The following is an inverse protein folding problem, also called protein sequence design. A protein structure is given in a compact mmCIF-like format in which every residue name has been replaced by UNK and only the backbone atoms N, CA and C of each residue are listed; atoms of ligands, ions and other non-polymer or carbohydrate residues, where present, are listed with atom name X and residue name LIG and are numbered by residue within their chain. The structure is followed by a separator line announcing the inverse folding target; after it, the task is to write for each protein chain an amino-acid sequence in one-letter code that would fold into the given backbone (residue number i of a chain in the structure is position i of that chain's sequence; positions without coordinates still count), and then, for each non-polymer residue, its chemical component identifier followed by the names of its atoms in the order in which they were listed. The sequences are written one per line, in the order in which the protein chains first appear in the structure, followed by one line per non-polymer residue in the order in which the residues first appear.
data_IF_904979689315
#
_entry.id   IF_904979689315
#
_cell.length_a   1.000
_cell.length_b   1.000
_cell.length_c   1.000
_cell.angle_alpha   90.00
_cell.angle_beta   90.00
_cell.angle_gamma   90.00
#
_symmetry.space_group_name_H-M   'P 1'
#
loop_
_entity.id
_entity.type
_entity.pdbx_description
1 polymer ?
#
# COMPACT_ATOMS: atom_id res chain seq x y z
N UNK A 1 4.18 27.86 -47.20
CA UNK A 1 2.96 26.61 -47.21
C UNK A 1 4.16 26.05 -46.09
N UNK A 2 3.47 26.42 -45.05
CA UNK A 2 1.91 26.16 -44.01
C UNK A 2 1.73 27.15 -43.15
N UNK A 3 0.92 27.80 -42.95
CA UNK A 3 0.80 28.86 -41.77
C UNK A 3 -0.29 28.34 -40.63
N UNK A 4 0.45 27.68 -39.76
CA UNK A 4 -0.03 27.15 -38.53
C UNK A 4 -1.31 29.30 -37.78
N UNK A 5 -2.03 27.71 -37.40
CA UNK A 5 -3.39 29.21 -36.65
C UNK A 5 -3.31 30.13 -35.67
N UNK A 6 -3.64 31.18 -35.84
CA UNK A 6 -4.09 32.42 -35.12
C UNK A 6 -4.87 32.59 -34.16
N UNK A 7 -5.49 31.78 -33.99
CA UNK A 7 -7.13 30.86 -33.01
C UNK A 7 -6.33 30.93 -31.28
N UNK A 8 -4.97 31.24 -30.96
CA UNK A 8 -4.93 30.96 -29.50
C UNK A 8 -4.58 31.77 -28.83
N UNK A 9 -4.53 33.27 -29.44
CA UNK A 9 -4.17 35.03 -29.06
C UNK A 9 -5.25 34.80 -28.70
N UNK A 10 -6.81 34.68 -29.17
CA UNK A 10 -8.06 35.96 -28.78
C UNK A 10 -8.70 35.52 -27.63
N UNK A 11 -8.87 34.05 -27.69
CA UNK A 11 -9.61 33.35 -26.48
C UNK A 11 -9.03 33.46 -25.28
N UNK A 12 -7.13 33.83 -25.20
CA UNK A 12 -6.82 34.06 -23.31
C UNK A 12 -7.02 35.70 -23.40
N UNK A 13 -7.12 36.49 -24.64
CA UNK A 13 -7.37 37.58 -24.11
C UNK A 13 -8.69 38.29 -23.94
N UNK A 14 -9.54 36.99 -24.23
CA UNK A 14 -11.45 37.62 -23.90
C UNK A 14 -11.67 37.35 -22.58
N UNK A 15 -10.72 36.00 -22.07
CA UNK A 15 -10.75 35.28 -20.78
C UNK A 15 -9.91 36.49 -19.72
N UNK A 16 -9.24 36.73 -20.18
CA UNK A 16 -8.06 38.10 -19.19
C UNK A 16 -9.60 39.05 -19.00
N UNK A 17 -10.12 39.36 -19.94
CA UNK A 17 -10.53 40.41 -20.30
C UNK A 17 -12.35 40.51 -19.20
N UNK A 18 -12.85 39.61 -19.58
CA UNK A 18 -14.08 39.10 -18.73
C UNK A 18 -13.55 38.01 -17.70
N UNK A 19 -12.28 37.93 -16.91
CA UNK A 19 -12.36 38.14 -15.43
C UNK A 19 -11.75 39.91 -14.92
N UNK A 20 -11.18 40.77 -15.73
CA UNK A 20 -10.95 41.91 -15.28
C UNK A 20 -12.50 42.53 -15.14
N UNK A 21 -12.88 42.51 -15.91
CA UNK A 21 -14.68 42.86 -15.93
C UNK A 21 -15.31 42.59 -14.88
N UNK A 22 -15.11 41.74 -14.27
CA UNK A 22 -15.78 40.48 -12.84
C UNK A 22 -14.95 41.21 -11.94
N UNK A 23 -13.74 41.94 -11.82
CA UNK A 23 -13.25 42.37 -10.12
C UNK A 23 -13.64 43.43 -10.24
N UNK A 24 -13.88 44.26 -11.59
CA UNK A 24 -14.00 45.77 -11.78
C UNK A 24 -15.68 45.92 -10.94
N UNK A 25 -16.42 45.44 -11.71
CA UNK A 25 -18.18 45.60 -11.15
C UNK A 25 -18.31 44.58 -9.52
N UNK A 26 -17.25 43.48 -9.48
CA UNK A 26 -16.97 43.65 -7.75
C UNK A 26 -16.64 44.49 -6.58
N UNK A 27 -16.07 45.58 -7.69
CA UNK A 27 -15.34 46.68 -7.01
C UNK A 27 -15.99 47.33 -6.77
N UNK A 28 -17.01 47.86 -7.98
CA UNK A 28 -18.10 49.03 -7.94
C UNK A 28 -19.01 48.78 -6.92
N UNK A 29 -19.92 47.19 -6.89
CA UNK A 29 -20.57 46.64 -5.77
C UNK A 29 -19.82 47.18 -4.57
N UNK A 30 -18.68 47.17 -3.72
CA UNK A 30 -18.21 47.67 -2.68
C UNK A 30 -17.59 49.14 -2.33
N UNK A 31 -17.78 49.54 -3.63
CA UNK A 31 -17.52 51.13 -3.32
C UNK A 31 -18.91 52.22 -2.95
N UNK A 32 -20.02 51.49 -3.62
CA UNK A 32 -21.18 51.73 -3.16
C UNK A 32 -21.78 51.85 -1.84
N UNK A 33 -20.84 50.36 -1.01
CA UNK A 33 -21.17 50.82 0.32
C UNK A 33 -19.92 51.71 1.24
N UNK A 34 -19.45 52.08 0.72
CA UNK A 34 -18.25 52.77 1.34
C UNK A 34 -18.38 53.73 1.62
N UNK A 35 -19.42 54.64 0.75
CA UNK A 35 -20.18 56.08 0.17
C UNK A 35 -21.19 56.76 1.36
N UNK A 36 -20.93 55.85 1.82
CA UNK A 36 -22.98 56.53 2.37
C UNK A 36 -22.79 56.60 3.59
N UNK A 37 -22.37 57.81 4.44
CA UNK A 37 -22.42 58.05 5.78
C UNK A 37 -23.65 56.98 6.75
N UNK A 38 -22.94 56.49 7.78
CA UNK A 38 -23.81 55.25 8.94
C UNK A 38 -24.60 56.13 9.36
N UNK A 39 -26.10 56.48 8.78
CA UNK A 39 -27.31 56.66 9.54
C UNK A 39 -27.59 55.38 9.85
N UNK A 40 -27.85 55.22 11.18
CA UNK A 40 -28.65 54.23 12.29
C UNK A 40 -29.08 53.09 12.14
N UNK A 41 -28.78 51.64 12.20
CA UNK A 41 -29.28 50.50 12.50
C UNK A 41 -30.18 50.30 11.21
N UNK A 42 -28.92 48.45 11.24
CA UNK A 42 -29.48 47.78 10.26
C UNK A 42 -29.10 46.37 11.22
N UNK A 43 -29.11 46.12 12.43
CA UNK A 43 -28.83 44.67 12.80
C UNK A 43 -29.27 43.45 12.03
N UNK A 44 -28.89 43.71 11.58
CA UNK A 44 -29.75 42.55 10.52
C UNK A 44 -28.50 42.27 9.20
N UNK A 45 -27.22 41.10 9.79
CA UNK A 45 -26.28 40.02 8.83
C UNK A 45 -25.52 39.82 9.93
N UNK A 46 -25.90 38.32 10.61
CA UNK A 46 -24.73 37.69 10.98
C UNK A 46 -23.50 37.73 10.39
N UNK A 47 -22.27 37.54 10.47
CA UNK A 47 -21.13 37.67 9.78
C UNK A 47 -21.11 36.64 9.38
N UNK A 48 -21.25 36.41 7.96
CA UNK A 48 -20.64 34.89 7.10
C UNK A 48 -19.52 34.32 7.81
N UNK A 49 -20.14 33.64 8.48
CA UNK A 49 -18.67 32.30 8.93
C UNK A 49 -17.92 32.16 7.79
N UNK A 50 -16.50 32.33 8.23
CA UNK A 50 -15.27 32.25 7.26
C UNK A 50 -15.21 30.81 6.99
N UNK A 51 -14.75 31.26 5.57
CA UNK A 51 -14.53 30.15 4.60
C UNK A 51 -13.45 28.66 5.58
N UNK A 52 -12.89 28.69 6.74
CA UNK A 52 -12.77 28.07 7.61
C UNK A 52 -13.49 27.27 8.73
N UNK A 53 -14.58 28.49 8.72
CA UNK A 53 -15.35 28.38 9.65
C UNK A 53 -16.51 27.23 8.99
N UNK A 54 -16.53 27.19 7.94
CA UNK A 54 -17.35 26.56 7.20
C UNK A 54 -16.89 25.48 6.93
N UNK A 55 -15.90 25.20 6.64
CA UNK A 55 -14.76 24.03 6.46
C UNK A 55 -15.01 23.13 7.66
N UNK A 56 -14.97 23.80 8.72
CA UNK A 56 -15.23 23.05 9.90
C UNK A 56 -16.00 22.63 10.19
N UNK A 57 -17.02 23.50 9.88
CA UNK A 57 -18.96 22.93 10.26
C UNK A 57 -19.13 22.05 9.27
N UNK A 58 -18.66 21.71 8.05
CA UNK A 58 -18.89 20.91 7.00
C UNK A 58 -17.78 19.82 7.17
N UNK A 59 -16.71 19.67 8.02
CA UNK A 59 -15.93 18.64 9.05
C UNK A 59 -16.61 17.77 10.26
N UNK A 60 -16.80 18.95 10.81
CA UNK A 60 -18.16 18.62 12.00
C UNK A 60 -19.21 17.80 11.58
N UNK A 61 -20.19 18.36 10.60
CA UNK A 61 -21.17 17.75 10.22
C UNK A 61 -20.80 16.35 9.58
N UNK A 62 -19.94 16.46 8.89
CA UNK A 62 -19.02 14.76 8.30
C UNK A 62 -18.34 13.99 9.05
N UNK A 63 -18.57 14.06 10.52
CA UNK A 63 -18.36 13.81 11.88
C UNK A 63 -19.10 12.71 12.31
N UNK A 64 -20.11 12.07 11.29
CA UNK A 64 -20.65 11.02 11.53
C UNK A 64 -20.48 9.95 10.28
N UNK A 65 -19.39 10.28 9.73
CA UNK A 65 -18.52 8.96 8.86
C UNK A 65 -17.94 7.94 9.98
N UNK A 66 -18.43 6.63 9.35
CA UNK A 66 -17.57 5.45 9.82
C UNK A 66 -16.33 5.62 9.68
N UNK A 67 -15.61 5.11 10.98
CA UNK A 67 -13.97 5.51 10.93
C UNK A 67 -13.32 4.60 9.54
N UNK A 68 -12.50 5.38 9.79
CA UNK A 68 -11.71 5.03 7.84
C UNK A 68 -10.67 4.03 8.19
N UNK A 69 -10.92 2.60 7.25
CA UNK A 69 -10.19 1.92 7.30
C UNK A 69 -8.79 1.95 7.21
N UNK A 70 -8.10 1.02 8.37
CA UNK A 70 -6.70 0.51 8.11
C UNK A 70 -6.31 0.08 6.60
N UNK A 71 -5.19 -0.28 5.68
CA UNK A 71 -5.47 -0.79 4.67
C UNK A 71 -4.59 -1.57 4.84
N UNK A 72 -3.79 -2.78 4.55
CA UNK A 72 -3.10 -4.31 4.83
C UNK A 72 -2.20 -4.80 3.04
N UNK A 73 -1.50 -5.04 2.97
CA UNK A 73 -1.01 -5.17 1.51
C UNK A 73 -0.37 -7.02 1.57
N UNK A 74 -0.55 -7.74 1.54
CA UNK A 74 -0.26 -9.04 1.94
C UNK A 74 0.47 -9.70 0.54
N UNK A 75 1.74 -10.25 1.03
CA UNK A 75 2.58 -11.13 -0.01
C UNK A 75 3.45 -12.14 0.66
N UNK A 76 3.96 -12.42 -0.30
CA UNK A 76 4.85 -14.00 0.23
C UNK A 76 6.17 -13.43 -0.38
N UNK A 77 7.72 -13.37 0.63
CA UNK A 77 8.98 -12.79 0.42
C UNK A 77 8.85 -12.89 -1.31
N UNK A 78 9.83 -12.20 -2.21
CA UNK A 78 10.20 -12.56 -3.24
C UNK A 78 8.98 -11.97 -4.82
N UNK A 79 7.55 -11.49 -4.54
CA UNK A 79 6.60 -11.67 -4.97
C UNK A 79 6.80 -10.41 -5.81
N UNK A 80 7.28 -9.20 -5.20
CA UNK A 80 6.82 -7.57 -6.14
C UNK A 80 6.55 -6.99 -5.17
N UNK A 81 6.58 -7.36 -3.47
CA UNK A 81 5.48 -6.47 -2.70
C UNK A 81 6.25 -4.97 -2.38
N UNK A 82 7.63 -5.17 -2.35
CA UNK A 82 8.44 -3.35 -2.12
C UNK A 82 7.84 -2.81 -3.20
N UNK A 83 7.79 -3.07 -4.62
CA UNK A 83 7.50 -2.58 -5.95
C UNK A 83 6.10 -1.67 -5.54
N UNK A 84 4.74 -2.69 -5.16
CA UNK A 84 3.72 -2.46 -5.58
C UNK A 84 3.71 -1.41 -4.02
N UNK A 85 4.02 -1.56 -3.43
CA UNK A 85 4.02 -1.01 -1.95
C UNK A 85 5.08 0.38 -1.89
N UNK A 86 5.61 0.60 -2.87
CA UNK A 86 6.24 1.95 -3.15
C UNK A 86 5.16 2.83 -3.95
N UNK A 87 4.53 1.81 -5.16
CA UNK A 87 3.73 2.95 -6.13
C UNK A 87 2.52 3.01 -4.95
N UNK A 88 2.40 2.22 -4.16
CA UNK A 88 1.33 2.72 -2.93
C UNK A 88 1.18 3.77 -2.42
N UNK A 89 2.74 4.27 -2.07
CA UNK A 89 3.14 4.68 -0.83
C UNK A 89 3.26 6.04 -1.67
N UNK A 90 3.14 5.93 -2.98
CA UNK A 90 3.41 7.65 -3.91
C UNK A 90 1.64 8.25 -4.18
N UNK A 91 0.45 7.11 -4.01
CA UNK A 91 -0.71 8.07 -3.70
C UNK A 91 -0.49 9.01 -3.07
N UNK A 92 -1.89 9.76 -3.11
CA UNK A 92 -2.17 10.73 -2.24
C UNK A 92 -1.96 10.55 -0.49
N UNK A 93 -1.17 11.33 0.24
CA UNK A 93 -1.74 11.32 1.42
C UNK A 93 -2.29 9.35 2.04
N UNK A 94 -0.85 9.29 1.32
CA UNK A 94 -0.66 7.56 1.65
C UNK A 94 0.75 7.65 3.09
N UNK A 95 0.34 6.90 4.26
CA UNK A 95 1.68 6.74 4.99
C UNK A 95 1.54 4.84 5.26
N UNK A 96 2.75 4.57 4.61
CA UNK A 96 2.98 3.11 4.98
C UNK A 96 4.17 2.63 5.78
N UNK A 97 3.52 1.93 6.59
CA UNK A 97 4.36 1.15 7.57
C UNK A 97 5.42 -0.57 6.65
N UNK A 98 5.97 -0.41 6.99
CA UNK A 98 6.64 -1.71 6.05
C UNK A 98 7.14 -2.51 7.13
N UNK A 99 7.36 -3.99 6.49
CA UNK A 99 7.50 -5.09 7.04
C UNK A 99 6.89 -5.18 8.39
N UNK A 100 5.59 -5.30 8.73
CA UNK A 100 4.74 -4.47 10.09
C UNK A 100 4.36 -6.91 10.18
N UNK A 101 4.96 -7.43 11.74
CA UNK A 101 4.48 -8.45 11.85
C UNK A 101 4.69 -8.47 13.72
N UNK A 102 3.85 -8.08 14.40
CA UNK A 102 3.99 -8.18 15.78
C UNK A 102 4.67 -9.41 16.53
N UNK A 103 4.39 -10.57 15.48
CA UNK A 103 4.88 -11.95 16.15
C UNK A 103 5.55 -12.10 15.48
N UNK A 104 6.60 -11.64 14.26
CA UNK A 104 7.68 -11.97 14.03
C UNK A 104 9.03 -12.66 14.62
N UNK A 105 9.03 -14.12 13.94
CA UNK A 105 10.28 -14.42 14.96
C UNK A 105 11.69 -14.16 14.81
N UNK A 106 11.68 -13.18 13.72
CA UNK A 106 12.86 -12.52 13.50
C UNK A 106 13.02 -10.97 14.05
N UNK A 107 14.11 -11.43 15.50
CA UNK A 107 14.78 -10.00 16.10
C UNK A 107 15.23 -9.62 15.57
N UNK A 108 15.45 -8.12 15.08
CA UNK A 108 16.73 -7.40 14.56
C UNK A 108 17.82 -7.45 15.55
N UNK A 109 18.79 -7.42 14.83
CA UNK A 109 20.48 -7.60 15.37
C UNK A 109 20.31 -6.00 15.90
N UNK A 110 20.89 -6.18 17.30
CA UNK A 110 21.15 -5.02 17.86
C UNK A 110 20.47 -4.42 19.18
N UNK A 111 20.83 -3.12 20.00
CA UNK A 111 20.12 -3.06 21.02
C UNK A 111 18.76 -1.89 20.15
N UNK A 112 17.66 -2.33 20.60
CA UNK A 112 16.48 -1.32 20.34
C UNK A 112 15.55 -0.77 21.68
N UNK A 113 15.92 -0.02 22.46
CA UNK A 113 15.39 0.53 23.56
C UNK A 113 14.30 1.00 23.70
N UNK A 114 13.94 1.51 22.36
CA UNK A 114 12.05 2.00 21.89
C UNK A 114 11.54 0.69 21.56
N UNK A 115 11.72 -0.34 20.99
CA UNK A 115 11.11 -1.41 20.60
C UNK A 115 10.12 -1.83 21.99
N UNK A 116 9.45 -1.45 22.73
CA UNK A 116 8.65 -2.10 23.51
C UNK A 116 8.24 -3.48 23.32
N UNK A 117 7.83 -4.33 22.17
CA UNK A 117 7.40 -5.08 21.79
C UNK A 117 9.00 -6.03 22.32
N UNK A 118 10.22 -5.51 21.57
CA UNK A 118 10.84 -6.17 21.29
C UNK A 118 11.88 -6.49 23.03
N UNK A 119 11.60 -5.70 23.66
CA UNK A 119 12.24 -5.36 24.89
C UNK A 119 10.70 -6.51 26.16
N UNK A 120 9.90 -6.45 25.72
CA UNK A 120 8.69 -7.17 26.59
C UNK A 120 8.83 -8.69 26.47
N UNK A 121 9.43 -9.23 25.09
CA UNK A 121 10.06 -10.55 25.06
C UNK A 121 11.07 -11.20 25.62
N UNK A 122 12.29 -10.18 25.70
CA UNK A 122 13.32 -10.28 26.58
C UNK A 122 13.69 -10.05 28.25
N UNK A 123 12.27 -9.54 28.78
CA UNK A 123 12.34 -8.87 30.03
C UNK A 123 12.35 -9.88 30.86
N UNK A 124 12.31 -10.07 32.46
CA UNK A 124 12.53 -10.75 33.42
C UNK A 124 11.40 -11.46 33.10
N UNK A 125 9.92 -11.11 32.66
CA UNK A 125 8.56 -11.90 32.72
C UNK A 125 8.29 -12.04 31.08
N UNK A 126 8.78 -13.00 30.18
CA UNK A 126 8.57 -12.18 28.86
C UNK A 126 7.23 -12.41 28.72
N UNK A 127 6.59 -11.63 27.29
CA UNK A 127 5.17 -11.30 27.44
C UNK A 127 4.86 -12.13 26.21
N UNK A 128 3.61 -12.76 26.64
CA UNK A 128 2.83 -13.84 25.65
C UNK A 128 2.63 -13.16 24.74
N UNK A 129 2.22 -14.22 23.62
CA UNK A 129 1.60 -13.31 21.94
C UNK A 129 0.51 -12.49 22.26
N UNK A 130 -0.70 -13.26 23.25
CA UNK A 130 -1.69 -11.77 23.18
C UNK A 130 -1.11 -9.98 23.79
N UNK A 131 -0.27 -10.49 24.55
CA UNK A 131 -0.01 -9.39 25.22
C UNK A 131 0.70 -8.32 23.92
N UNK A 132 1.62 -9.31 23.36
CA UNK A 132 2.45 -8.46 22.08
C UNK A 132 1.56 -8.16 21.06
N UNK A 133 0.53 -8.47 20.94
CA UNK A 133 -0.76 -7.90 20.45
C UNK A 133 -1.09 -6.87 20.52
N UNK A 134 -1.70 -6.38 22.29
CA UNK A 134 -2.47 -5.63 22.78
C UNK A 134 -1.19 -4.65 22.18
N UNK A 135 0.15 -4.72 23.04
CA UNK A 135 1.04 -3.32 22.77
C UNK A 135 1.03 -3.32 21.07
N UNK A 136 0.70 -3.66 19.98
CA UNK A 136 0.61 -3.60 19.25
C UNK A 136 -0.30 -2.62 18.79
N UNK A 137 -1.21 -2.80 18.57
CA UNK A 137 -2.81 -2.71 18.42
C UNK A 137 -2.79 -0.84 19.41
N UNK A 138 -2.12 -0.99 20.73
CA UNK A 138 -1.85 0.48 21.21
C UNK A 138 -1.38 1.40 20.86
N UNK A 139 0.02 0.66 19.99
CA UNK A 139 0.84 1.84 19.18
C UNK A 139 0.10 1.59 17.86
N UNK A 140 -0.49 1.38 17.31
CA UNK A 140 -1.21 1.25 16.04
C UNK A 140 -2.55 2.14 16.56
N UNK A 141 -3.01 2.75 17.20
CA UNK A 141 -3.69 3.62 17.47
C UNK A 141 -3.93 4.65 17.51
N UNK A 142 -2.96 4.57 18.08
CA UNK A 142 -1.38 6.16 18.23
C UNK A 142 -1.46 6.81 17.01
N UNK A 143 -0.76 6.20 16.12
CA UNK A 143 -0.28 6.39 14.33
C UNK A 143 -2.05 6.77 13.59
N UNK A 144 -2.50 5.66 13.62
CA UNK A 144 -3.76 5.49 13.41
C UNK A 144 -4.87 7.35 13.29
N UNK A 145 -4.83 7.24 14.74
CA UNK A 145 -5.07 9.03 15.17
C UNK A 145 -4.09 9.93 14.65
N UNK A 146 -3.07 10.02 14.32
CA UNK A 146 -2.43 10.92 14.24
C UNK A 146 -2.65 10.76 12.48
N UNK A 147 -2.81 9.58 11.91
CA UNK A 147 -2.52 9.61 10.33
C UNK A 147 -4.59 10.72 9.80
N UNK A 148 -5.03 10.12 10.45
CA UNK A 148 -6.44 10.88 10.52
C UNK A 148 -6.84 12.30 10.81
N UNK A 149 -5.99 12.70 11.52
CA UNK A 149 -6.02 14.08 12.29
C UNK A 149 -5.26 14.76 10.49
N UNK A 150 -4.29 14.32 10.23
CA UNK A 150 -2.90 14.68 8.94
C UNK A 150 -4.23 14.52 7.43
N UNK A 151 -5.24 14.14 7.63
CA UNK A 151 -6.34 13.69 6.90
C UNK A 151 -5.52 12.50 5.35
N UNK A 152 -4.47 12.02 6.41
CA UNK A 152 -3.85 10.42 5.76
C UNK A 152 -4.57 9.18 5.61
N UNK A 153 -4.33 8.63 4.70
CA UNK A 153 -4.54 6.86 4.89
C UNK A 153 -3.25 6.19 5.33
N UNK A 154 -3.56 5.46 6.63
CA UNK A 154 -2.53 4.09 7.46
C UNK A 154 -2.34 3.23 6.41
N UNK A 155 -1.30 2.89 5.79
CA UNK A 155 -1.30 1.07 4.96
C UNK A 155 -0.29 0.49 5.81
N UNK A 156 -0.80 -0.80 6.22
CA UNK A 156 0.37 -1.68 6.53
C UNK A 156 0.91 -3.14 5.70
N UNK A 157 2.08 -2.83 5.23
CA UNK A 157 2.76 -3.38 4.10
C UNK A 157 3.50 -4.98 5.69
N UNK A 158 2.62 -6.24 5.22
CA UNK A 158 2.77 -7.46 6.39
C UNK A 158 4.14 -8.08 5.76
N UNK A 159 4.74 -8.32 6.92
CA UNK A 159 5.80 -8.98 6.68
C UNK A 159 5.47 -10.46 6.82
N UNK A 160 4.72 -11.22 5.70
CA UNK A 160 4.30 -12.77 5.71
C UNK A 160 5.22 -13.52 6.32
N UNK A 161 6.60 -13.39 5.19
CA UNK A 161 7.48 -14.65 5.31
C UNK A 161 7.65 -14.96 6.56
N UNK A 162 7.61 -14.01 7.94
CA UNK A 162 8.07 -14.42 9.08
C UNK A 162 6.47 -15.18 9.43
N UNK A 163 5.75 -15.70 9.27
CA UNK A 163 4.30 -16.36 9.70
C UNK A 163 4.23 -17.64 8.74
N UNK A 164 4.25 -17.56 7.48
CA UNK A 164 4.32 -18.66 6.35
C UNK A 164 5.41 -19.93 6.28
N UNK A 165 6.70 -19.01 6.07
CA UNK A 165 7.80 -19.16 6.04
C UNK A 165 8.82 -19.07 6.60
N UNK A 166 9.00 -19.98 7.84
CA UNK A 166 9.82 -19.82 8.20
C UNK A 166 9.46 -20.85 9.26
N UNK A 167 10.67 -21.98 10.09
CA UNK A 167 10.37 -23.39 10.69
C UNK A 167 10.35 -24.34 10.39
N UNK A 168 9.61 -25.38 10.79
CA UNK A 168 9.62 -26.72 10.47
C UNK A 168 7.99 -26.75 9.78
N UNK A 169 6.96 -26.00 10.30
CA UNK A 169 5.53 -25.56 9.67
C UNK A 169 5.49 -24.18 9.90
N UNK A 170 3.94 -23.71 8.77
CA UNK A 170 3.24 -23.07 9.68
C UNK A 170 2.40 -22.78 10.82
N UNK A 171 3.42 -21.53 11.81
CA UNK A 171 2.32 -22.02 12.88
C UNK A 171 1.37 -21.25 13.10
N UNK A 172 0.96 -21.87 13.78
CA UNK A 172 -0.68 -21.94 13.70
C UNK A 172 -1.05 -20.26 14.76
N UNK A 173 -1.28 -19.08 14.59
CA UNK A 173 -1.21 -17.67 15.04
C UNK A 173 -2.41 -16.50 13.83
N UNK A 174 -2.69 -15.76 14.84
CA UNK A 174 -3.54 -14.48 13.98
C UNK A 174 -2.62 -14.18 13.14
N UNK A 175 -3.34 -13.64 11.89
CA UNK A 175 -2.38 -13.47 10.18
C UNK A 175 -2.49 -11.78 10.95
N UNK A 176 -1.97 -11.09 10.10
CA UNK A 176 -2.17 -9.52 10.86
C UNK A 176 -3.07 -8.60 10.20
N UNK A 177 -3.61 -9.47 9.25
CA UNK A 177 -5.22 -8.63 9.04
C UNK A 177 -5.94 -9.04 10.49
N UNK A 178 -6.11 -10.46 10.50
CA UNK A 178 -7.13 -10.69 12.15
C UNK A 178 -6.85 -10.08 13.32
N UNK A 179 -4.93 -9.96 13.42
CA UNK A 179 -4.76 -8.53 14.36
C UNK A 179 -5.70 -7.38 14.59
N UNK A 180 -5.23 -6.94 13.22
CA UNK A 180 -5.43 -5.33 12.63
C UNK A 180 -7.41 -5.16 12.94
N UNK A 181 -8.13 -6.36 12.37
CA UNK A 181 -9.19 -6.17 12.14
C UNK A 181 -10.20 -6.39 13.81
N UNK A 182 -9.56 -7.26 14.67
CA UNK A 182 -9.72 -6.77 16.12
C UNK A 182 -10.16 -5.19 16.72
N UNK A 183 -9.46 -4.14 16.04
CA UNK A 183 -9.55 -3.05 16.40
C UNK A 183 -9.85 -1.56 15.75
N UNK A 184 -9.86 -2.03 14.23
CA UNK A 184 -9.84 -1.08 13.32
C UNK A 184 -11.21 -1.29 11.91
N UNK A 185 -11.95 -1.45 11.21
CA UNK A 185 -12.20 -1.91 9.80
C UNK A 185 -10.96 -2.04 9.58
N UNK A 186 -11.00 -3.00 8.20
CA UNK A 186 -9.64 -3.06 7.37
C UNK A 186 -9.75 -3.42 5.69
N UNK A 187 -9.27 -2.88 4.79
CA UNK A 187 -9.31 -2.98 3.33
C UNK A 187 -7.78 -3.90 3.11
N UNK A 188 -7.98 -4.63 2.72
CA UNK A 188 -6.83 -5.42 1.84
C UNK A 188 -6.64 -5.74 0.68
N UNK A 189 -5.33 -5.80 0.27
CA UNK A 189 -4.67 -6.94 -1.28
C UNK A 189 -3.89 -7.39 -0.92
N UNK A 190 -3.74 -8.81 -1.59
CA UNK A 190 -3.18 -10.10 -1.64
C UNK A 190 -2.38 -9.71 -2.80
N UNK A 191 -0.84 -9.85 -2.93
CA UNK A 191 -0.10 -9.85 -4.09
C UNK A 191 0.62 -10.85 -4.40
N UNK A 192 0.77 -11.49 -5.94
CA UNK A 192 1.42 -12.75 -5.77
C UNK A 192 2.15 -12.53 -6.93
N UNK A 193 2.82 -13.60 -7.28
CA UNK A 193 3.89 -13.73 -8.33
C UNK A 193 3.87 -15.01 -8.62
N UNK A 194 4.60 -15.41 -9.99
CA UNK A 194 4.34 -16.74 -10.79
C UNK A 194 5.18 -17.48 -9.41
N UNK A 195 4.79 -18.50 -8.93
CA UNK A 195 5.48 -19.32 -7.65
C UNK A 195 6.85 -19.68 -7.91
N UNK A 196 7.15 -19.89 -9.09
CA UNK A 196 8.49 -20.44 -9.08
C UNK A 196 9.80 -19.15 -9.58
N UNK A 197 9.18 -18.06 -10.15
CA UNK A 197 9.99 -16.96 -10.28
C UNK A 197 10.51 -16.41 -8.83
N UNK A 198 9.73 -16.56 -7.75
CA UNK A 198 9.45 -16.38 -6.37
C UNK A 198 10.18 -17.15 -5.83
N UNK A 199 10.05 -18.58 -5.86
CA UNK A 199 11.24 -19.49 -5.45
C UNK A 199 12.45 -19.40 -5.90
N UNK A 200 12.76 -19.16 -6.90
CA UNK A 200 14.32 -18.92 -7.54
C UNK A 200 14.15 -17.27 -6.52
N UNK A 201 13.64 -16.79 -6.31
CA UNK A 201 14.42 -15.60 -6.15
C UNK A 201 14.50 -15.54 -4.54
N UNK A 202 14.18 -16.53 -3.57
CA UNK A 202 14.43 -16.72 -2.27
C UNK A 202 15.82 -17.82 -2.25
N UNK A 203 15.94 -18.74 -3.13
CA UNK A 203 17.05 -19.39 -3.37
C UNK A 203 18.27 -18.66 -3.12
N UNK A 204 18.30 -17.32 -4.12
CA UNK A 204 18.93 -16.49 -4.58
C UNK A 204 19.39 -15.80 -3.38
N UNK A 205 18.30 -15.24 -2.69
CA UNK A 205 18.94 -14.71 -1.44
C UNK A 205 19.03 -15.40 -0.48
N UNK A 206 18.90 -16.53 -0.36
CA UNK A 206 19.24 -18.01 0.62
C UNK A 206 18.33 -17.63 1.18
N UNK A 207 16.95 -17.15 1.75
CA UNK A 207 16.00 -17.50 2.62
C UNK A 207 14.73 -18.20 2.04
N UNK A 208 15.43 -19.28 1.78
CA UNK A 208 14.66 -20.41 1.30
C UNK A 208 15.09 -21.48 2.71
N UNK A 209 16.40 -21.23 3.34
CA UNK A 209 16.75 -21.74 4.11
C UNK A 209 15.80 -21.78 6.25
N UNK A 210 15.44 -20.32 5.81
CA UNK A 210 14.14 -19.95 6.78
C UNK A 210 12.99 -21.42 7.07
N UNK A 211 12.73 -22.06 6.31
CA UNK A 211 12.05 -23.15 6.33
C UNK A 211 12.44 -24.35 5.98
N UNK A 212 11.62 -25.63 6.58
CA UNK A 212 12.46 -26.87 6.68
C UNK A 212 11.02 -27.60 6.28
N UNK A 213 10.89 -28.85 5.01
CA UNK A 213 12.34 -29.14 3.97
C UNK A 213 12.62 -27.56 3.14
N UNK A 214 13.37 -27.01 2.19
CA UNK A 214 14.23 -26.38 1.95
C UNK A 214 13.48 -26.84 0.68
N UNK A 215 12.27 -27.41 0.25
CA UNK A 215 11.99 -28.02 -1.21
C UNK A 215 11.35 -26.98 -1.91
N UNK A 216 10.61 -26.91 -3.38
CA UNK A 216 9.92 -26.09 -4.27
C UNK A 216 8.37 -26.39 -3.32
N UNK A 217 8.40 -27.91 -3.01
CA UNK A 217 6.90 -28.58 -3.00
C UNK A 217 6.45 -28.07 -1.57
N UNK A 218 7.37 -27.69 -0.45
CA UNK A 218 7.34 -26.94 1.06
C UNK A 218 6.76 -25.93 0.46
N UNK A 219 7.41 -24.86 0.07
CA UNK A 219 7.23 -23.50 -0.62
C UNK A 219 5.71 -23.55 -0.98
N UNK A 220 5.34 -24.41 -1.91
CA UNK A 220 3.78 -24.61 -2.97
C UNK A 220 3.08 -25.09 -1.53
N UNK A 221 3.09 -25.52 -0.42
CA UNK A 221 2.05 -25.91 0.68
C UNK A 221 1.90 -24.69 1.35
N UNK A 222 3.16 -24.07 1.83
CA UNK A 222 3.25 -22.61 2.19
C UNK A 222 2.46 -21.42 2.23
N UNK A 223 2.56 -21.76 0.84
CA UNK A 223 1.83 -20.84 -0.41
C UNK A 223 0.76 -20.80 -0.39
N UNK A 224 0.12 -22.29 -0.52
CA UNK A 224 -1.30 -22.66 -0.25
C UNK A 224 -1.99 -22.16 1.27
N UNK A 225 -1.23 -22.35 2.15
CA UNK A 225 -1.74 -21.69 3.27
C UNK A 225 -2.15 -20.29 3.24
N UNK A 226 -0.99 -19.53 2.74
CA UNK A 226 -1.11 -18.38 2.84
C UNK A 226 -2.46 -17.90 2.14
N UNK A 227 -2.42 -18.61 0.53
CA UNK A 227 -3.51 -17.86 0.13
C UNK A 227 -5.17 -18.30 0.95
N UNK A 228 -4.99 -19.41 1.56
CA UNK A 228 -5.96 -20.13 2.28
C UNK A 228 -6.53 -19.06 3.63
N UNK A 229 -5.54 -18.35 4.08
CA UNK A 229 -5.20 -17.36 5.30
C UNK A 229 -6.06 -16.02 4.68
N UNK A 230 -6.14 -15.91 3.09
CA UNK A 230 -6.39 -14.72 2.55
C UNK A 230 -7.38 -14.81 1.74
N UNK A 231 -8.19 -16.04 1.46
CA UNK A 231 -9.01 -16.29 0.53
C UNK A 231 -10.27 -15.50 0.42
N UNK A 232 -10.63 -14.49 0.81
CA UNK A 232 -11.82 -13.40 0.60
C UNK A 232 -10.90 -12.04 0.25
N UNK A 233 -9.72 -12.19 0.15
CA UNK A 233 -9.14 -10.65 -0.10
C UNK A 233 -8.64 -10.82 -1.64
N UNK A 234 -8.72 -9.19 -2.26
CA UNK A 234 -8.66 -9.39 -3.73
C UNK A 234 -7.28 -9.71 -3.99
N UNK A 235 -6.88 -10.31 -4.94
CA UNK A 235 -5.65 -10.57 -5.42
C UNK A 235 -5.30 -10.12 -6.96
N UNK A 236 -3.88 -9.40 -6.36
CA UNK A 236 -3.14 -8.41 -7.38
C UNK A 236 -2.28 -9.34 -8.22
N UNK A 237 -1.94 -9.73 -9.03
CA UNK A 237 -0.46 -10.48 -9.87
C UNK A 237 0.53 -9.90 -10.26
N UNK A 238 1.31 -10.12 -9.71
CA UNK A 238 2.70 -8.73 -10.34
C UNK A 238 2.85 -8.97 -11.65
N UNK A 239 2.61 -9.68 -12.55
CA UNK A 239 3.16 -9.99 -13.74
C UNK A 239 1.67 -8.66 -14.18
N UNK A 240 0.84 -8.24 -13.75
CA UNK A 240 -0.05 -7.52 -14.29
C UNK A 240 0.07 -6.32 -14.17
N UNK A 241 0.72 -6.32 -13.13
CA UNK A 241 0.88 -4.79 -12.33
C UNK A 241 1.92 -4.38 -13.45
N UNK A 242 3.27 -5.13 -13.83
CA UNK A 242 4.30 -4.85 -14.77
C UNK A 242 4.25 -4.57 -16.17
N UNK A 243 3.23 -5.52 -16.70
CA UNK A 243 2.24 -5.08 -17.67
C UNK A 243 1.41 -3.69 -18.06
N UNK A 244 0.87 -3.57 -17.53
CA UNK A 244 -0.26 -2.45 -17.04
C UNK A 244 0.09 -1.43 -15.63
N UNK A 245 1.23 -1.09 -15.50
CA UNK A 245 1.06 -0.50 -13.81
C UNK A 245 -0.32 0.59 -13.73
N UNK A 246 -0.58 1.81 -14.58
CA UNK A 246 -1.88 2.22 -14.39
C UNK A 246 -2.76 2.00 -14.01
N UNK A 247 -3.40 0.76 -15.36
CA UNK A 247 -4.75 0.13 -14.68
C UNK A 247 -4.90 -0.80 -13.59
N UNK A 248 -3.81 -1.52 -13.55
CA UNK A 248 -3.71 -2.28 -12.27
C UNK A 248 -3.81 -1.43 -10.74
N UNK A 249 -3.03 0.14 -10.95
CA UNK A 249 -2.82 0.60 -9.70
C UNK A 249 -4.52 1.41 -9.42
N UNK A 250 -4.83 1.54 -10.55
CA UNK A 250 -6.37 1.59 -10.32
C UNK A 250 -6.94 1.51 -9.23
N UNK A 251 -7.71 -0.31 -9.83
CA UNK A 251 -7.71 -1.28 -9.38
C UNK A 251 -7.10 -1.28 -7.86
N UNK A 252 -6.14 -1.21 -7.21
CA UNK A 252 -5.51 -1.10 -6.22
C UNK A 252 -6.31 -0.45 -5.07
N UNK A 253 -6.25 1.04 -6.19
CA UNK A 253 -6.95 2.34 -5.18
C UNK A 253 -8.35 2.33 -4.46
N UNK A 254 -9.11 1.39 -6.04
CA UNK A 254 -10.80 1.72 -5.81
C UNK A 254 -10.67 0.39 -4.63
N UNK A 255 -10.04 -0.62 -4.84
CA UNK A 255 -9.84 -2.06 -3.36
C UNK A 255 -9.39 -1.39 -2.12
N UNK A 256 -8.53 -0.63 -2.15
CA UNK A 256 -8.15 0.02 -1.14
C UNK A 256 -8.84 1.23 -0.68
N UNK A 257 -9.72 1.37 -1.32
CA UNK A 257 -10.30 2.83 -0.83
C UNK A 257 -9.61 4.12 -1.10
N UNK A 258 -8.85 4.54 -1.85
CA UNK A 258 -7.41 5.49 -1.80
C UNK A 258 -7.97 6.00 -3.20
N UNK A 259 -7.61 7.58 -3.11
CA UNK A 259 -6.99 8.39 -4.16
C UNK A 259 -5.85 7.72 -5.23
N UNK A 260 -6.38 8.31 -7.04
CA UNK A 260 -5.11 7.26 -7.62
C UNK A 260 -4.78 8.63 -7.92
N UNK A 261 -3.59 9.17 -8.03
CA UNK A 261 -2.39 9.82 -8.74
C UNK A 261 -1.58 9.06 -9.72
N UNK A 262 -2.00 9.34 -11.27
CA UNK A 262 -1.38 8.70 -12.31
C UNK A 262 0.12 8.99 -12.81
N UNK A 263 0.47 10.47 -12.03
CA UNK A 263 2.16 10.27 -11.93
C UNK A 263 3.21 9.69 -10.60
N UNK A 264 2.08 8.61 -10.22
CA UNK A 264 2.84 7.70 -9.57
C UNK A 264 4.10 6.71 -9.86
N UNK A 265 4.49 6.72 -11.40
CA UNK A 265 5.19 5.81 -12.06
C UNK A 265 6.01 6.81 -11.90
N UNK A 266 6.24 8.23 -12.25
CA UNK A 266 7.78 8.98 -11.66
C UNK A 266 7.90 9.07 -10.23
N UNK A 267 6.87 9.13 -9.12
CA UNK A 267 7.58 9.33 -7.84
C UNK A 267 7.76 8.29 -7.16
N UNK A 268 6.97 7.05 -7.03
CA UNK A 268 7.65 6.05 -6.49
C UNK A 268 8.92 5.21 -6.53
N UNK A 269 10.05 5.76 -7.43
CA UNK A 269 11.29 5.66 -7.47
C UNK A 269 12.07 6.23 -6.28
N UNK A 270 11.31 7.57 -5.83
CA UNK A 270 12.23 8.82 -4.70
C UNK A 270 11.75 7.93 -3.25
N UNK A 271 10.79 6.75 -3.52
CA UNK A 271 10.61 6.53 -2.07
C UNK A 271 11.27 5.60 -1.68
N UNK A 272 11.78 5.06 -0.26
CA UNK A 272 12.14 4.49 0.56
C UNK A 272 11.18 3.56 1.57
N UNK A 273 11.38 2.64 1.61
CA UNK A 273 10.82 1.48 2.53
C UNK A 273 12.13 0.62 2.97
N UNK A 274 11.53 0.24 4.52
CA UNK A 274 12.04 -1.19 5.17
C UNK A 274 11.89 -2.43 4.24
N UNK A 275 13.13 -3.23 4.43
CA UNK A 275 12.83 -4.47 3.46
C UNK A 275 13.19 -4.60 1.83
N UNK A 276 13.79 -3.45 1.88
CA UNK A 276 14.51 -2.98 -0.09
C UNK A 276 15.52 -3.99 0.27
N UNK A 277 15.86 -5.24 0.23
CA UNK A 277 16.92 -5.96 0.47
C UNK A 277 17.16 -6.68 -0.52
N UNK A 278 17.27 -5.78 -2.07
CA UNK A 278 18.35 -6.23 -3.15
C UNK A 278 17.41 -5.60 -4.31
N UNK A 279 16.69 -4.85 -4.35
CA UNK A 279 16.11 -4.73 -5.82
C UNK A 279 16.03 -3.36 -6.06
N UNK A 280 16.95 -2.29 -6.23
CA UNK A 280 16.48 -0.85 -6.28
C UNK A 280 16.19 -0.91 -7.93
N UNK A 281 15.40 -0.69 -8.14
CA UNK A 281 15.21 -0.44 -9.90
C UNK A 281 13.66 1.34 -9.86
N UNK A 282 14.55 2.03 -10.83
CA UNK A 282 13.82 3.55 -10.93
C UNK A 282 12.52 3.30 -11.99
N UNK A 283 12.67 2.02 -12.53
CA UNK A 283 11.32 1.43 -13.83
C UNK A 283 10.78 0.23 -13.45
N UNK A 284 9.66 0.39 -13.57
CA UNK A 284 8.55 -0.33 -13.33
C UNK A 284 9.22 -1.63 -14.77
N UNK A 285 9.22 -2.89 -14.40
CA UNK A 285 9.15 -3.29 -15.28
C UNK A 285 9.24 -4.92 -14.94
N UNK A 286 8.56 -5.62 -16.27
CA UNK A 286 8.95 -7.41 -16.17
C UNK A 286 10.45 -7.64 -15.96
N UNK A 287 10.40 -8.88 -14.67
CA UNK A 287 11.42 -9.66 -14.56
C UNK A 287 11.49 -11.09 -15.38
N UNK A 288 12.72 -11.39 -16.07
CA UNK A 288 12.84 -12.89 -16.79
C UNK A 288 13.00 -13.98 -15.75
N UNK A 289 12.51 -14.89 -16.20
CA UNK A 289 12.67 -16.16 -14.59
C UNK A 289 14.30 -16.21 -14.64
N UNK A 290 14.71 -16.51 -13.47
CA UNK A 290 15.95 -16.70 -13.36
C UNK A 290 16.34 -18.19 -13.86
N UNK A 291 17.68 -18.33 -14.46
CA UNK A 291 18.28 -19.43 -14.54
C UNK A 291 18.68 -20.34 -13.78
N UNK A 292 18.31 -21.66 -13.60
CA UNK A 292 17.86 -22.61 -12.69
C UNK A 292 18.72 -24.01 -13.15
N UNK A 293 19.19 -24.76 -12.45
CA UNK A 293 19.36 -26.59 -12.86
C UNK A 293 18.48 -27.11 -12.98
N UNK A 294 18.36 -28.04 -14.01
CA UNK A 294 17.41 -28.61 -14.16
C UNK A 294 16.53 -29.66 -12.87
N UNK A 295 17.51 -29.86 -12.25
CA UNK A 295 16.89 -30.50 -10.34
C UNK A 295 15.47 -30.11 -10.05
N UNK A 296 15.66 -28.60 -10.41
CA UNK A 296 14.17 -27.95 -10.05
C UNK A 296 13.39 -27.53 -10.69
N UNK A 297 13.41 -28.06 -12.24
CA UNK A 297 12.57 -28.66 -12.81
C UNK A 297 11.92 -29.72 -12.55
N UNK A 298 12.76 -30.74 -12.12
CA UNK A 298 12.10 -32.14 -11.94
C UNK A 298 11.36 -31.80 -10.90
N UNK A 299 11.52 -30.75 -9.75
CA UNK A 299 11.15 -30.68 -8.19
C UNK A 299 9.29 -30.36 -8.54
N UNK A 300 9.69 -29.12 -9.86
CA UNK A 300 8.01 -28.63 -10.35
C UNK A 300 7.11 -30.29 -10.81
N UNK A 301 7.69 -30.62 -11.72
CA UNK A 301 7.23 -32.08 -11.73
C UNK A 301 6.89 -32.87 -11.31
N UNK A 302 7.39 -33.33 -9.98
CA UNK A 302 7.15 -33.97 -8.77
C UNK A 302 6.22 -33.37 -7.91
N UNK A 303 6.20 -32.36 -7.90
CA UNK A 303 5.47 -31.86 -6.90
C UNK A 303 4.05 -31.57 -7.29
N UNK A 304 2.72 -31.84 -6.33
CA UNK A 304 1.61 -32.08 -6.71
C UNK A 304 1.26 -30.62 -6.20
N UNK A 305 1.58 -30.36 -5.02
CA UNK A 305 1.62 -28.63 -4.59
C UNK A 305 1.73 -27.43 -5.40
N UNK A 306 2.79 -27.89 -6.25
CA UNK A 306 3.36 -26.57 -7.02
C UNK A 306 2.65 -27.06 -7.95
N UNK A 307 1.95 -28.10 -8.33
CA UNK A 307 0.78 -28.02 -10.20
C UNK A 307 -0.49 -27.10 -9.44
N UNK A 308 -0.96 -28.05 -8.48
CA UNK A 308 -2.12 -26.98 -7.86
C UNK A 308 -1.83 -25.62 -7.68
N UNK A 309 -0.74 -25.32 -7.03
CA UNK A 309 -0.90 -23.92 -7.07
C UNK A 309 -0.28 -23.22 -8.01
N UNK A 310 -0.15 -23.64 -9.19
CA UNK A 310 0.11 -22.66 -10.57
C UNK A 310 -1.49 -22.81 -11.00
N UNK A 311 -2.39 -23.66 -11.12
CA UNK A 311 -3.68 -24.04 -11.38
C UNK A 311 -4.59 -22.79 -10.44
N UNK A 312 -4.38 -22.50 -9.11
CA UNK A 312 -4.90 -22.03 -8.08
C UNK A 312 -4.83 -20.53 -8.54
N UNK A 313 -3.55 -19.91 -9.07
CA UNK A 313 -3.36 -18.70 -9.44
C UNK A 313 -3.31 -18.36 -11.21
N UNK A 314 -3.78 -19.46 -11.51
CA UNK A 314 -4.21 -19.32 -13.38
C UNK A 314 -2.53 -18.85 -13.96
N UNK A 315 -1.38 -19.64 -13.18
CA UNK A 315 -0.10 -19.38 -13.99
C UNK A 315 -0.13 -20.80 -14.64
N UNK A 316 0.74 -20.84 -15.68
CA UNK A 316 1.09 -21.85 -16.91
C UNK A 316 2.53 -21.92 -16.55
N UNK A 317 3.15 -23.05 -16.61
CA UNK A 317 4.55 -23.70 -17.09
C UNK A 317 4.93 -22.99 -18.18
N UNK A 318 5.49 -22.16 -18.31
CA UNK A 318 6.41 -21.53 -19.04
C UNK A 318 7.61 -22.86 -19.51
N UNK A 319 7.28 -23.39 -20.90
CA UNK A 319 8.32 -24.28 -21.69
C UNK A 319 9.66 -23.52 -21.58
N UNK A 320 10.67 -24.62 -20.92
CA UNK A 320 12.24 -23.80 -20.98
C UNK A 320 12.46 -23.92 -22.52
N UNK A 321 12.97 -23.21 -22.79
CA UNK A 321 13.19 -23.01 -24.63
C UNK A 321 14.64 -23.82 -24.04
N UNK A 322 15.00 -25.04 -25.11
CA UNK A 322 15.85 -25.51 -25.10
C UNK A 322 16.83 -24.96 -25.65
N UNK A 323 17.78 -24.50 -24.80
CA UNK A 323 19.03 -24.00 -25.60
C UNK A 323 19.71 -25.07 -26.16
N UNK A 324 19.40 -24.86 -27.62
CA UNK A 324 20.62 -25.34 -28.78
C UNK A 324 22.12 -25.17 -28.22
#
# INVERSE_FOLDING_TARGET
MEQLPKVHRREVSESAAQFRAAIDSALELVQDYTGNPVSEHRDLSQPLPSLLQQCQNLLAEAQVEAPLPVRTLHHLACSGGTLISRCIAAQPNTQVLSEVDPLSPFVPSGFLPTDLIGLSRFSSRPANADTQIEMFLAGLRVLYGTATQHGQHLILRDHSHGHFSFGAAVTDRPTLHEIVSRAFPVKSIVSVRHPLDAYLSLLDSGWVQHFSPATLDEYARRSHAFLDAYQNVELIRYEDFVEDPPTVMQTICATLSLDYNPDFTETFAAITLSGDSGRRGDFISPRPRRPHPPAIDQEAEDSEAFQTLLSRLDYHRKATAKSE
#
